data_IF_447802768799
#
_entry.id   IF_447802768799
#
_cell.length_a   1.000
_cell.length_b   1.000
_cell.length_c   1.000
_cell.angle_alpha   90.00
_cell.angle_beta   90.00
_cell.angle_gamma   90.00
#
_symmetry.space_group_name_H-M   'P 1'
#
loop_
_entity.id
_entity.type
_entity.pdbx_description
1 polymer ?
#
# COMPACT_ATOMS: atom_id res chain seq x y z
N UNK A 1 11.98 -6.99 -39.80
CA UNK A 1 12.40 -5.55 -39.16
C UNK A 1 13.16 -5.95 -37.72
N UNK A 2 12.63 -6.52 -36.88
CA UNK A 2 13.14 -6.96 -35.37
C UNK A 2 14.02 -8.63 -35.32
N UNK A 3 13.58 -9.13 -36.57
CA UNK A 3 14.36 -10.67 -36.18
C UNK A 3 15.32 -9.99 -37.48
N UNK A 4 15.63 -9.48 -38.66
CA UNK A 4 16.91 -9.17 -38.48
C UNK A 4 18.28 -8.40 -37.95
N UNK A 5 17.62 -6.88 -37.40
CA UNK A 5 18.45 -6.74 -36.19
C UNK A 5 18.38 -7.71 -34.86
N UNK A 6 18.15 -8.83 -34.30
CA UNK A 6 18.81 -9.82 -34.18
C UNK A 6 19.67 -10.42 -34.95
N UNK A 7 19.62 -10.90 -36.42
CA UNK A 7 20.34 -11.72 -36.88
C UNK A 7 21.82 -10.86 -37.16
N UNK A 8 21.92 -9.53 -37.22
CA UNK A 8 22.91 -8.60 -37.79
C UNK A 8 23.83 -8.89 -36.20
N UNK A 9 22.82 -8.58 -35.38
CA UNK A 9 23.91 -8.62 -33.97
C UNK A 9 24.63 -10.27 -33.49
N UNK A 10 23.66 -11.06 -33.86
CA UNK A 10 24.42 -12.69 -33.80
C UNK A 10 25.63 -12.70 -34.91
N UNK A 11 25.43 -12.03 -36.28
CA UNK A 11 26.67 -12.08 -36.96
C UNK A 11 27.62 -11.36 -36.42
N UNK A 12 28.01 -10.46 -35.74
CA UNK A 12 28.46 -9.77 -35.35
C UNK A 12 29.21 -10.34 -34.03
N UNK A 13 28.30 -10.69 -33.11
CA UNK A 13 29.30 -11.73 -32.17
C UNK A 13 30.16 -12.87 -32.18
N UNK A 14 29.35 -13.33 -33.71
CA UNK A 14 30.38 -14.72 -34.18
C UNK A 14 31.41 -13.77 -34.54
N UNK A 15 31.82 -12.67 -35.42
CA UNK A 15 32.81 -12.00 -35.55
C UNK A 15 33.54 -11.86 -34.38
N UNK A 16 33.45 -11.16 -33.37
CA UNK A 16 34.11 -10.68 -32.32
C UNK A 16 33.87 -11.56 -31.22
N UNK A 17 34.89 -12.53 -31.07
CA UNK A 17 34.81 -14.00 -29.99
C UNK A 17 34.81 -13.71 -28.21
N UNK A 18 35.11 -12.40 -28.40
CA UNK A 18 35.22 -12.10 -26.80
C UNK A 18 33.96 -10.91 -26.27
N UNK A 19 32.92 -11.48 -26.80
CA UNK A 19 31.97 -10.57 -25.59
C UNK A 19 30.98 -11.28 -25.11
N UNK A 20 30.22 -10.61 -24.37
CA UNK A 20 29.38 -10.96 -23.44
C UNK A 20 28.19 -9.88 -23.13
N UNK A 21 27.15 -10.55 -24.08
CA UNK A 21 25.62 -10.27 -24.11
C UNK A 21 25.02 -10.14 -22.63
N UNK A 22 24.56 -8.64 -22.04
CA UNK A 22 23.64 -8.83 -21.11
C UNK A 22 21.97 -9.16 -22.19
N UNK A 23 21.09 -9.44 -21.64
CA UNK A 23 19.78 -9.54 -21.94
C UNK A 23 19.10 -9.68 -20.78
N UNK A 24 18.22 -8.15 -20.46
CA UNK A 24 17.46 -7.97 -19.40
C UNK A 24 16.02 -8.71 -19.83
N UNK A 25 15.15 -9.23 -18.76
CA UNK A 25 13.98 -10.14 -19.05
C UNK A 25 14.06 -11.32 -20.37
N UNK A 26 14.74 -11.61 -19.65
CA UNK A 26 15.49 -13.01 -21.42
C UNK A 26 14.23 -13.79 -21.65
N UNK A 27 13.08 -14.38 -20.84
CA UNK A 27 11.87 -14.70 -20.87
C UNK A 27 10.98 -14.23 -22.16
N UNK A 28 11.22 -12.76 -22.29
CA UNK A 28 10.59 -12.21 -23.48
C UNK A 28 10.84 -12.14 -25.32
N UNK A 29 11.69 -12.90 -24.97
CA UNK A 29 12.74 -13.30 -26.29
C UNK A 29 12.34 -14.61 -26.29
N UNK A 30 12.48 -15.52 -25.56
CA UNK A 30 12.13 -16.78 -25.32
C UNK A 30 10.59 -17.52 -25.27
N UNK A 31 9.80 -16.78 -24.63
CA UNK A 31 8.17 -16.74 -24.30
C UNK A 31 7.39 -16.62 -25.58
N UNK A 32 7.68 -15.73 -26.55
CA UNK A 32 6.68 -15.33 -27.19
C UNK A 32 6.08 -15.94 -27.76
N UNK A 33 6.04 -17.03 -28.32
CA UNK A 33 5.38 -18.22 -28.89
C UNK A 33 3.85 -18.60 -28.26
N UNK A 34 3.94 -18.32 -26.81
CA UNK A 34 2.39 -18.91 -25.92
C UNK A 34 1.23 -17.44 -26.73
N UNK A 35 1.60 -16.27 -27.09
CA UNK A 35 0.54 -15.31 -27.16
C UNK A 35 0.32 -14.89 -28.67
N UNK A 36 -0.70 -14.56 -28.87
CA UNK A 36 -1.10 -14.76 -30.05
C UNK A 36 -0.54 -13.02 -30.65
N UNK A 37 0.10 -13.39 -31.39
CA UNK A 37 1.09 -12.09 -32.07
C UNK A 37 2.64 -11.21 -31.73
N UNK A 38 2.88 -12.03 -30.54
CA UNK A 38 4.41 -12.05 -29.92
C UNK A 38 5.38 -12.67 -30.78
N UNK A 39 6.41 -12.16 -31.99
CA UNK A 39 7.66 -12.50 -32.67
C UNK A 39 8.76 -13.45 -30.97
N UNK A 40 8.90 -14.95 -32.11
CA UNK A 40 9.11 -15.68 -31.57
C UNK A 40 10.68 -15.88 -31.85
N UNK A 41 11.80 -14.96 -30.84
CA UNK A 41 13.30 -15.30 -31.43
C UNK A 41 14.33 -16.51 -31.33
N UNK A 42 13.27 -17.30 -29.86
CA UNK A 42 13.79 -18.28 -29.69
C UNK A 42 14.98 -19.18 -30.70
N UNK A 43 14.47 -19.06 -32.17
CA UNK A 43 14.66 -20.17 -32.95
C UNK A 43 16.45 -19.14 -33.57
N UNK A 44 16.44 -18.25 -33.39
CA UNK A 44 18.23 -17.92 -33.73
C UNK A 44 19.25 -18.03 -32.45
N UNK A 45 18.43 -17.59 -31.06
CA UNK A 45 19.34 -18.04 -30.24
C UNK A 45 19.57 -19.09 -29.66
N UNK A 46 18.81 -20.27 -29.79
CA UNK A 46 18.93 -21.57 -29.70
C UNK A 46 20.31 -22.39 -30.23
N UNK A 47 20.37 -22.08 -31.39
CA UNK A 47 21.54 -22.61 -31.75
C UNK A 47 23.24 -22.16 -31.68
N UNK A 48 23.04 -20.71 -31.50
CA UNK A 48 24.15 -20.00 -31.38
C UNK A 48 24.74 -20.46 -29.70
N UNK A 49 23.24 -20.51 -28.86
CA UNK A 49 24.33 -20.77 -27.24
C UNK A 49 24.35 -21.91 -27.58
N UNK A 50 23.70 -23.33 -28.03
CA UNK A 50 24.27 -24.88 -28.13
C UNK A 50 25.50 -24.98 -28.89
N UNK A 51 25.93 -23.77 -29.75
CA UNK A 51 27.47 -24.27 -30.30
C UNK A 51 28.70 -23.46 -29.46
N UNK A 52 28.12 -22.73 -28.52
CA UNK A 52 29.03 -21.60 -27.77
C UNK A 52 29.12 -20.21 -28.15
N UNK A 53 29.03 -20.03 -29.35
CA UNK A 53 28.97 -18.92 -30.55
C UNK A 53 28.30 -17.45 -29.52
N UNK A 54 27.69 -17.88 -28.54
CA UNK A 54 27.11 -16.79 -27.93
C UNK A 54 27.32 -17.16 -25.90
N UNK A 55 27.96 -15.84 -26.27
CA UNK A 55 27.93 -16.00 -24.60
C UNK A 55 26.96 -14.86 -24.12
N UNK A 56 26.14 -14.77 -23.19
CA UNK A 56 25.31 -13.91 -22.47
C UNK A 56 24.81 -14.35 -20.76
N UNK A 57 24.12 -13.31 -20.27
CA UNK A 57 23.59 -13.43 -18.86
C UNK A 57 22.75 -13.27 -19.20
N UNK A 58 21.34 -13.91 -18.44
CA UNK A 58 20.03 -12.98 -18.85
C UNK A 58 19.54 -13.03 -17.53
N UNK A 59 18.59 -12.20 -17.15
CA UNK A 59 17.89 -11.55 -16.26
C UNK A 59 16.26 -11.92 -16.40
N UNK A 60 15.85 -12.74 -15.40
CA UNK A 60 14.50 -13.06 -15.73
C UNK A 60 13.32 -13.31 -13.87
N UNK A 61 12.70 -13.05 -14.29
CA UNK A 61 11.99 -13.49 -12.54
C UNK A 61 11.91 -15.11 -12.41
N UNK A 62 11.49 -15.20 -11.12
CA UNK A 62 11.41 -16.85 -11.22
C UNK A 62 10.58 -17.48 -11.71
N UNK A 63 9.15 -16.66 -11.93
CA UNK A 63 7.87 -17.28 -12.65
C UNK A 63 8.44 -17.40 -13.86
N UNK A 64 8.31 -16.64 -14.61
CA UNK A 64 9.21 -16.79 -16.34
C UNK A 64 10.28 -18.22 -16.41
N UNK A 65 11.33 -17.78 -15.45
CA UNK A 65 11.85 -19.04 -15.65
C UNK A 65 11.26 -20.74 -15.82
N UNK A 66 10.42 -20.87 -14.71
CA UNK A 66 9.69 -21.77 -14.38
C UNK A 66 8.64 -21.92 -15.72
N UNK A 67 8.24 -20.83 -16.35
CA UNK A 67 7.46 -21.00 -17.47
C UNK A 67 7.87 -21.09 -18.93
N UNK A 68 8.52 -20.61 -19.02
CA UNK A 68 9.55 -20.51 -20.34
C UNK A 68 11.06 -20.87 -20.33
N UNK A 69 11.42 -21.19 -19.36
CA UNK A 69 13.30 -21.69 -19.53
C UNK A 69 13.29 -22.59 -19.18
N UNK A 70 12.57 -23.31 -18.07
CA UNK A 70 12.77 -25.02 -17.21
C UNK A 70 12.32 -25.90 -17.99
N UNK A 71 11.28 -25.79 -18.95
CA UNK A 71 10.83 -26.26 -20.13
C UNK A 71 11.09 -26.51 -20.99
N UNK A 72 11.51 -25.92 -21.31
CA UNK A 72 12.63 -25.66 -22.79
C UNK A 72 13.99 -27.10 -22.60
N UNK A 73 14.15 -27.81 -23.07
CA UNK A 73 15.07 -28.73 -22.98
C UNK A 73 16.69 -27.99 -23.39
N UNK A 74 16.41 -27.34 -24.33
CA UNK A 74 17.47 -26.51 -25.08
C UNK A 74 18.27 -25.91 -24.36
N UNK A 75 17.65 -24.99 -23.77
CA UNK A 75 17.63 -23.84 -23.02
C UNK A 75 18.27 -24.05 -21.29
N UNK A 76 17.24 -25.21 -20.59
CA UNK A 76 17.73 -25.48 -19.48
C UNK A 76 19.06 -25.63 -19.47
N UNK A 77 19.05 -26.74 -20.26
CA UNK A 77 20.98 -27.17 -20.63
C UNK A 77 21.83 -26.10 -21.19
N UNK A 78 21.88 -24.58 -21.01
CA UNK A 78 22.65 -23.80 -21.59
C UNK A 78 22.69 -22.93 -20.06
N UNK A 79 21.52 -22.66 -19.56
CA UNK A 79 22.00 -21.78 -18.82
C UNK A 79 22.04 -22.69 -17.54
N UNK A 80 23.43 -21.96 -16.43
CA UNK A 80 23.08 -22.28 -15.35
C UNK A 80 22.36 -20.78 -14.23
N UNK A 81 21.44 -21.28 -13.64
CA UNK A 81 20.63 -20.44 -12.57
C UNK A 81 21.19 -20.27 -11.38
N UNK A 82 21.68 -18.65 -11.36
CA UNK A 82 22.04 -17.83 -10.45
C UNK A 82 20.51 -17.39 -9.81
N UNK A 83 20.61 -17.81 -8.36
CA UNK A 83 19.27 -17.43 -7.48
C UNK A 83 19.45 -16.12 -7.11
N UNK A 84 19.05 -14.56 -7.21
CA UNK A 84 19.61 -13.77 -6.73
C UNK A 84 18.19 -13.48 -6.18
N UNK A 85 18.37 -13.25 -4.35
CA UNK A 85 17.53 -12.96 -3.19
C UNK A 85 17.53 -11.35 -3.20
N UNK A 86 16.32 -11.10 -2.79
CA UNK A 86 16.09 -9.70 -2.44
C UNK A 86 17.07 -9.04 -1.48
N UNK A 87 17.55 -7.86 -1.19
CA UNK A 87 18.73 -7.53 -0.39
C UNK A 87 17.81 -7.51 1.00
N UNK A 88 19.15 -7.75 2.36
CA UNK A 88 18.39 -7.46 3.50
C UNK A 88 18.16 -6.21 3.33
N UNK A 89 17.23 -5.94 4.91
CA UNK A 89 17.13 -4.48 5.38
C UNK A 89 18.45 -3.71 5.56
N UNK A 90 19.69 -4.27 5.51
CA UNK A 90 20.88 -3.72 6.33
C UNK A 90 21.26 -3.48 4.74
N UNK A 91 21.68 -4.25 3.71
CA UNK A 91 22.01 -4.07 2.67
C UNK A 91 21.13 -2.87 1.59
N UNK A 92 19.78 -2.99 1.70
CA UNK A 92 18.84 -1.92 1.43
C UNK A 92 19.21 -0.44 2.07
N UNK A 93 19.62 -0.47 3.21
CA UNK A 93 20.04 0.75 3.69
C UNK A 93 21.29 1.54 3.10
N UNK A 94 22.50 0.09 2.85
CA UNK A 94 23.85 0.65 2.22
C UNK A 94 23.18 1.03 0.76
N UNK A 95 22.61 0.61 0.11
CA UNK A 95 22.21 0.70 -1.42
C UNK A 95 21.74 2.14 -1.70
N UNK A 96 20.61 2.27 -0.51
CA UNK A 96 20.41 3.83 -0.41
C UNK A 96 21.22 5.33 -0.26
N UNK A 97 22.02 4.47 0.71
CA UNK A 97 23.01 5.55 0.77
C UNK A 97 24.33 5.81 0.01
N UNK A 98 24.13 4.80 -1.25
CA UNK A 98 25.11 4.73 -1.86
C UNK A 98 24.42 5.53 -3.50
N UNK A 99 23.37 5.82 -2.98
CA UNK A 99 22.81 6.16 -4.85
C UNK A 99 22.22 7.92 -4.07
N UNK A 100 21.86 8.18 -2.75
CA UNK A 100 21.70 9.19 -1.93
C UNK A 100 21.86 10.53 -2.83
N UNK A 101 23.08 10.83 -2.96
CA UNK A 101 23.47 12.29 -3.73
C UNK A 101 23.21 12.10 -4.53
N UNK A 102 22.90 11.14 -5.95
CA UNK A 102 22.25 11.47 -7.01
C UNK A 102 20.78 11.62 -6.96
N UNK A 103 20.12 11.34 -5.73
CA UNK A 103 18.65 11.88 -5.63
C UNK A 103 18.50 13.38 -4.73
N UNK A 104 19.39 13.50 -3.97
CA UNK A 104 19.48 14.83 -3.36
C UNK A 104 19.94 15.97 -4.66
N UNK A 105 20.86 15.57 -5.63
CA UNK A 105 21.24 16.53 -6.59
C UNK A 105 19.95 16.84 -7.66
N UNK A 106 19.49 15.15 -8.06
CA UNK A 106 18.12 15.65 -8.82
C UNK A 106 16.62 16.44 -8.22
N UNK A 107 16.77 16.17 -6.98
CA UNK A 107 15.46 16.99 -6.41
C UNK A 107 15.67 18.50 -5.45
N UNK A 108 17.21 18.91 -5.40
CA UNK A 108 17.79 19.40 -4.56
C UNK A 108 17.35 19.72 -3.14
N UNK A 109 17.77 18.80 -2.45
CA UNK A 109 17.09 18.29 -1.01
C UNK A 109 18.31 17.71 -0.62
N UNK A 110 18.04 17.70 0.58
CA UNK A 110 19.04 17.24 1.70
C UNK A 110 18.20 15.65 2.34
N UNK A 111 18.73 14.61 2.12
CA UNK A 111 17.70 13.21 3.03
C UNK A 111 18.66 13.01 4.14
N UNK A 112 17.93 12.85 5.83
CA UNK A 112 18.54 12.49 6.46
C UNK A 112 18.70 10.79 6.49
N UNK A 113 19.77 10.49 7.48
CA UNK A 113 20.16 9.66 7.63
C UNK A 113 19.05 8.39 7.97
N UNK A 114 18.04 9.04 9.28
CA UNK A 114 16.76 8.26 9.44
C UNK A 114 15.80 8.56 8.46
N UNK A 115 15.93 9.46 7.56
CA UNK A 115 14.46 9.11 6.19
C UNK A 115 15.26 8.20 5.33
N UNK A 116 16.20 7.46 5.24
CA UNK A 116 16.60 5.91 4.32
C UNK A 116 16.38 4.78 5.54
N UNK A 117 16.50 4.55 6.38
CA UNK A 117 16.25 3.77 7.01
C UNK A 117 14.78 3.42 7.26
N UNK A 118 13.52 5.11 7.58
CA UNK A 118 12.45 4.67 7.85
C UNK A 118 12.35 4.34 6.37
N UNK A 119 12.73 4.47 4.89
CA UNK A 119 12.49 4.20 3.67
C UNK A 119 12.08 3.04 3.52
N UNK A 120 13.38 2.14 3.98
CA UNK A 120 13.72 0.80 3.91
C UNK A 120 12.44 0.40 4.89
N UNK A 121 12.30 0.08 6.41
CA UNK A 121 11.68 -0.42 7.51
C UNK A 121 10.60 -0.28 6.73
N UNK A 122 9.83 1.03 6.60
CA UNK A 122 8.30 1.04 5.84
C UNK A 122 7.93 0.65 4.97
N UNK A 123 8.91 0.72 3.76
CA UNK A 123 8.80 0.17 2.71
C UNK A 123 8.40 -1.16 2.92
N UNK A 124 9.29 -1.84 3.42
CA UNK A 124 9.70 -3.51 3.81
C UNK A 124 8.32 -4.21 4.43
N UNK A 125 7.73 -3.31 5.75
CA UNK A 125 6.96 -3.83 6.39
C UNK A 125 5.07 -3.70 5.85
N UNK A 126 5.47 -2.12 4.88
CA UNK A 126 3.72 -1.68 4.18
C UNK A 126 3.63 -2.29 3.37
N UNK A 127 4.60 -2.31 2.35
CA UNK A 127 4.60 -2.49 0.84
C UNK A 127 5.36 -3.91 0.40
N UNK A 128 4.16 -4.97 0.62
CA UNK A 128 4.46 -5.92 0.57
C UNK A 128 4.60 -6.37 -0.05
N UNK A 129 3.66 -5.72 -1.60
CA UNK A 129 3.68 -6.77 -3.20
C UNK A 129 4.99 -6.36 -3.92
N UNK A 130 5.65 -5.71 -3.42
CA UNK A 130 6.83 -5.36 -4.10
C UNK A 130 8.70 -5.74 -2.92
N UNK A 131 9.38 -5.72 -4.16
CA UNK A 131 10.95 -6.10 -3.03
C UNK A 131 11.58 -4.97 -2.92
N UNK A 132 12.38 -5.39 -2.47
CA UNK A 132 13.58 -4.48 -1.88
C UNK A 132 14.68 -4.59 -3.05
N UNK A 133 15.34 -3.55 -3.03
CA UNK A 133 15.22 -2.58 -2.77
C UNK A 133 14.61 -1.49 -3.78
N UNK A 134 14.04 -1.52 -4.75
CA UNK A 134 12.91 -0.75 -5.46
C UNK A 134 12.29 0.05 -5.04
N UNK A 135 11.22 -0.98 -3.88
CA UNK A 135 10.19 -0.07 -3.26
C UNK A 135 10.45 1.16 -2.11
N UNK A 136 11.67 0.77 -1.94
CA UNK A 136 12.40 2.18 -0.87
C UNK A 136 12.86 3.15 -1.63
N UNK A 137 13.24 2.61 -3.12
CA UNK A 137 14.01 3.87 -3.51
C UNK A 137 12.99 4.79 -4.21
N UNK A 138 11.51 4.10 -4.68
CA UNK A 138 10.65 5.09 -4.66
C UNK A 138 10.34 5.63 -4.16
N UNK A 139 9.81 5.38 -2.56
CA UNK A 139 9.38 5.91 -1.24
C UNK A 139 10.39 7.35 -1.45
N UNK A 140 11.70 7.26 -1.28
CA UNK A 140 13.23 8.18 -1.49
C UNK A 140 12.47 9.01 -2.44
N UNK A 141 12.17 8.68 -3.71
CA UNK A 141 12.28 9.87 -4.83
C UNK A 141 11.29 10.51 -4.58
N UNK A 142 9.98 9.88 -4.30
CA UNK A 142 8.74 11.06 -4.18
C UNK A 142 8.64 11.75 -3.21
N UNK A 143 9.53 10.84 -1.90
CA UNK A 143 9.52 12.17 -0.85
C UNK A 143 9.94 13.31 -1.21
N UNK A 144 11.10 13.25 -1.67
CA UNK A 144 12.16 14.43 -2.36
C UNK A 144 11.61 15.19 -3.55
N UNK A 145 11.03 14.72 -4.29
CA UNK A 145 9.91 15.60 -5.56
C UNK A 145 8.85 16.21 -4.88
N UNK A 146 8.46 15.86 -3.72
CA UNK A 146 6.95 16.28 -3.24
C UNK A 146 7.36 17.22 -2.33
N UNK A 147 8.80 17.31 -1.45
CA UNK A 147 9.37 18.23 -0.75
C UNK A 147 9.57 19.23 -1.26
N UNK A 148 10.14 19.36 -2.67
CA UNK A 148 10.41 20.06 -3.95
C UNK A 148 9.23 20.81 -3.90
N UNK A 149 8.26 20.18 -4.46
CA UNK A 149 7.22 21.01 -4.65
C UNK A 149 6.76 21.52 -3.89
N UNK A 150 6.42 21.29 -2.32
CA UNK A 150 6.23 22.02 -1.30
C UNK A 150 6.72 23.39 -1.20
N UNK A 151 7.82 23.49 -1.63
CA UNK A 151 8.90 24.81 -1.52
C UNK A 151 8.36 25.60 -2.57
N UNK A 152 8.05 25.04 -3.55
CA UNK A 152 7.21 26.10 -5.05
C UNK A 152 6.45 26.83 -4.36
N UNK A 153 5.33 26.01 -3.44
CA UNK A 153 4.06 26.87 -3.53
C UNK A 153 4.47 28.06 -2.99
N UNK A 154 3.69 28.75 -3.10
CA UNK A 154 3.44 30.50 -3.20
C UNK A 154 2.92 30.46 -1.35
N UNK A 155 3.60 31.69 -0.46
CA UNK A 155 2.80 31.73 0.81
C UNK A 155 1.46 32.20 0.78
N UNK A 156 0.48 31.79 1.24
CA UNK A 156 -1.49 32.03 0.85
C UNK A 156 -1.45 33.29 1.17
N UNK A 157 -0.63 34.01 1.86
CA UNK A 157 -0.64 35.60 1.68
C UNK A 157 -0.21 36.98 0.69
N UNK A 158 0.28 35.70 0.08
CA UNK A 158 0.41 36.53 -1.80
C UNK A 158 -0.59 36.68 -2.44
N UNK A 159 -1.62 35.63 -2.16
CA UNK A 159 -2.94 35.25 -3.01
C UNK A 159 -4.04 35.96 -2.25
N UNK A 160 -3.58 36.21 -0.69
CA UNK A 160 -4.95 37.21 0.32
C UNK A 160 -4.63 38.31 -0.21
N UNK A 161 -3.26 39.20 -0.76
CA UNK A 161 -2.78 40.41 -0.75
C UNK A 161 -3.20 40.34 -2.70
N UNK A 162 -3.33 39.60 -3.40
CA UNK A 162 -3.76 39.86 -4.37
C UNK A 162 -5.40 39.78 -4.91
N UNK A 163 -6.41 39.08 -4.11
CA UNK A 163 -7.52 39.09 -4.26
C UNK A 163 -7.87 40.70 -3.33
N UNK A 164 -7.13 41.54 -2.06
CA UNK A 164 -7.11 42.77 -1.90
C UNK A 164 -7.00 44.08 -2.59
N UNK A 165 -6.27 43.11 -3.58
CA UNK A 165 -5.55 44.26 -5.13
C UNK A 165 -6.90 44.48 -5.73
N UNK A 166 -7.54 43.33 -5.96
CA UNK A 166 -8.50 43.26 -7.08
C UNK A 166 -9.78 43.88 -6.44
N UNK A 167 -10.26 43.81 -5.48
CA UNK A 167 -11.27 44.63 -4.70
C UNK A 167 -11.19 46.31 -4.39
N UNK A 168 -9.66 46.36 -4.37
CA UNK A 168 -9.56 48.09 -3.90
C UNK A 168 -9.29 49.00 -5.42
N UNK A 169 -8.98 48.04 -6.44
CA UNK A 169 -9.21 48.11 -8.13
C UNK A 169 -9.92 48.54 -8.22
N UNK A 170 -11.63 47.55 -8.29
CA UNK A 170 -12.69 47.84 -8.27
C UNK A 170 -13.55 49.01 -7.74
N UNK A 171 -13.43 49.06 -6.37
CA UNK A 171 -13.76 50.30 -5.95
C UNK A 171 -13.12 51.31 -6.50
N UNK A 172 -11.66 51.88 -7.02
CA UNK A 172 -11.58 52.49 -7.10
C UNK A 172 -12.11 52.82 -9.11
N UNK A 173 -12.27 52.16 -9.58
CA UNK A 173 -13.15 51.99 -10.59
C UNK A 173 -14.46 52.57 -10.66
N UNK A 174 -14.96 51.79 -9.67
CA UNK A 174 -16.62 52.83 -9.42
C UNK A 174 -16.21 54.15 -8.89
N UNK A 175 -15.63 54.38 -8.19
CA UNK A 175 -15.59 55.51 -7.58
C UNK A 175 -15.13 56.59 -8.77
N UNK A 176 -14.50 56.10 -9.78
CA UNK A 176 -14.09 56.86 -10.88
C UNK A 176 -15.22 56.98 -11.86
N UNK A 177 -16.32 56.10 -12.21
CA UNK A 177 -16.95 56.11 -12.71
C UNK A 177 -18.24 57.29 -11.98
N UNK A 178 -18.54 57.33 -10.67
CA UNK A 178 -19.28 58.13 -10.07
C UNK A 178 -18.70 59.35 -9.91
N UNK A 179 -17.48 59.71 -10.62
CA UNK A 179 -16.96 60.83 -10.61
C UNK A 179 -16.32 61.63 -8.75
N UNK A 180 -16.61 60.24 -8.09
CA UNK A 180 -15.90 61.11 -6.65
C UNK A 180 -14.39 60.59 -6.42
N UNK A 181 -13.71 61.50 -6.96
CA UNK A 181 -12.24 61.94 -7.30
C UNK A 181 -11.68 62.05 -5.66
N UNK A 182 -12.57 62.30 -4.31
CA UNK A 182 -11.01 61.92 -3.52
C UNK A 182 -11.64 61.01 -3.11
N UNK A 183 -12.37 59.54 -3.06
CA UNK A 183 -12.26 58.29 -3.00
C UNK A 183 -11.48 57.63 -3.64
N UNK A 184 -11.77 57.63 -4.80
CA UNK A 184 -10.35 57.45 -5.81
C UNK A 184 -9.23 57.52 -5.38
N UNK A 185 -8.61 58.58 -4.69
CA UNK A 185 -7.47 58.62 -4.17
C UNK A 185 -7.07 58.59 -3.19
N UNK A 186 -7.96 57.99 -2.21
CA UNK A 186 -7.75 57.31 -1.00
C UNK A 186 -7.78 55.44 -1.95
N UNK A 187 -8.47 55.25 -2.52
CA UNK A 187 -8.32 53.82 -2.95
C UNK A 187 -6.90 53.65 -4.00
N UNK A 188 -6.98 54.30 -4.46
CA UNK A 188 -5.43 54.42 -5.17
C UNK A 188 -3.73 54.56 -4.23
N UNK A 189 -3.86 55.16 -3.13
CA UNK A 189 -3.03 55.19 -2.19
C UNK A 189 -2.76 53.86 -1.57
N UNK A 190 -4.27 53.33 -1.42
CA UNK A 190 -4.34 52.23 -0.71
C UNK A 190 -3.50 50.58 -1.63
N UNK A 191 -3.97 51.09 -3.00
CA UNK A 191 -3.75 49.99 -3.84
C UNK A 191 -1.96 50.07 -3.93
N UNK A 192 -1.70 50.94 -3.79
CA UNK A 192 -0.21 51.84 -4.04
C UNK A 192 0.69 50.74 -2.76
N UNK A 193 0.17 50.79 -1.26
CA UNK A 193 0.42 50.48 -0.10
C UNK A 193 0.35 48.68 -0.83
N UNK A 194 -0.59 47.86 -1.07
CA UNK A 194 -0.99 46.84 -1.13
C UNK A 194 -0.12 46.33 -2.27
N UNK A 195 0.74 46.97 -2.93
CA UNK A 195 1.10 46.38 -4.26
C UNK A 195 2.65 46.34 -3.75
N UNK A 196 3.01 47.08 -3.18
CA UNK A 196 4.46 47.53 -2.25
C UNK A 196 4.70 46.48 -1.35
N UNK A 197 3.04 46.07 -0.31
CA UNK A 197 3.63 44.97 0.38
C UNK A 197 3.38 43.62 -0.16
N UNK A 198 3.24 43.84 -1.33
CA UNK A 198 3.01 41.99 -2.07
C UNK A 198 4.14 41.51 -2.77
N UNK A 199 4.80 43.14 -3.39
CA UNK A 199 6.31 43.56 -3.39
C UNK A 199 7.59 42.38 -2.97
N UNK A 200 7.57 43.25 -1.65
CA UNK A 200 8.40 43.37 -0.29
C UNK A 200 8.14 41.54 -0.19
N UNK A 201 6.85 41.32 0.06
CA UNK A 201 6.75 39.65 0.89
C UNK A 201 7.17 38.62 -0.50
N UNK A 202 7.11 38.81 -1.85
CA UNK A 202 7.65 38.30 -2.91
C UNK A 202 9.09 38.46 -3.08
N UNK A 203 9.83 39.29 -2.94
CA UNK A 203 11.36 39.18 -3.15
C UNK A 203 11.85 39.05 -1.52
N UNK A 204 11.39 38.89 -0.60
CA UNK A 204 11.49 38.21 0.72
C UNK A 204 11.49 36.54 0.78
N UNK A 205 10.03 36.01 0.28
CA UNK A 205 9.84 34.82 -0.07
C UNK A 205 11.15 34.24 -1.36
N UNK A 206 11.34 35.17 -2.57
CA UNK A 206 12.77 34.39 -3.50
C UNK A 206 14.10 34.96 -2.68
N UNK A 207 13.94 35.65 -1.59
CA UNK A 207 15.34 35.35 -0.93
C UNK A 207 15.58 34.00 -0.38
N UNK A 208 14.55 33.97 0.98
CA UNK A 208 14.24 32.69 1.42
C UNK A 208 14.23 31.55 0.56
N UNK A 209 13.80 31.13 -0.53
CA UNK A 209 14.04 30.34 -1.71
C UNK A 209 15.49 29.65 -1.28
N UNK A 210 15.96 31.05 -1.96
CA UNK A 210 17.85 30.27 -2.13
C UNK A 210 18.35 29.89 -1.33
N UNK A 211 18.10 30.03 -0.06
CA UNK A 211 19.12 30.18 1.46
C UNK A 211 18.61 28.61 1.78
N UNK A 212 17.34 28.21 1.30
CA UNK A 212 16.45 26.85 1.96
C UNK A 212 16.78 25.70 1.78
N UNK A 213 17.69 25.04 2.35
CA UNK A 213 18.00 23.62 2.33
C UNK A 213 16.88 22.97 2.32
N UNK A 214 15.84 22.48 1.69
CA UNK A 214 14.99 21.84 2.02
C UNK A 214 15.53 20.18 2.68
N UNK A 215 15.24 19.85 3.62
CA UNK A 215 15.61 18.83 4.55
C UNK A 215 14.41 18.03 4.58
N UNK A 216 14.76 16.37 3.95
CA UNK A 216 13.48 15.05 3.95
C UNK A 216 13.81 14.58 5.24
N UNK A 217 12.65 14.25 5.89
CA UNK A 217 12.98 13.91 7.33
C UNK A 217 12.09 12.22 7.57
N UNK A 218 12.52 11.25 8.28
CA UNK A 218 11.21 10.18 8.31
C UNK A 218 9.99 10.36 7.95
N UNK A 219 9.58 11.50 8.44
CA UNK A 219 8.36 11.49 8.64
C UNK A 219 7.88 11.78 7.42
N UNK A 220 8.39 12.17 6.26
CA UNK A 220 8.34 12.74 5.00
C UNK A 220 8.27 11.47 4.42
N UNK A 221 8.77 10.03 4.90
CA UNK A 221 8.56 8.82 4.61
C UNK A 221 7.21 8.20 4.92
N UNK A 222 7.31 8.55 6.43
CA UNK A 222 5.74 7.88 7.06
C UNK A 222 4.12 8.50 5.99
N UNK A 223 4.55 9.75 5.39
CA UNK A 223 3.31 10.55 4.56
C UNK A 223 3.57 9.62 3.28
N UNK A 224 4.33 9.40 2.95
CA UNK A 224 4.51 8.98 1.54
C UNK A 224 4.01 7.21 1.47
N UNK A 225 4.52 6.73 2.20
CA UNK A 225 4.25 5.13 2.49
C UNK A 225 2.27 5.37 2.85
N UNK A 226 2.07 6.27 3.80
CA UNK A 226 0.97 6.47 4.37
C UNK A 226 0.14 6.75 3.09
N UNK A 227 0.16 7.52 2.01
CA UNK A 227 -0.51 7.47 0.68
C UNK A 227 -0.76 6.65 0.06
N UNK A 228 0.42 5.71 -0.04
CA UNK A 228 1.06 4.48 -1.56
C UNK A 228 0.15 3.71 -0.64
N UNK A 229 -0.27 3.37 1.09
CA UNK A 229 -0.87 2.07 1.14
C UNK A 229 -2.34 2.85 1.51
N UNK A 230 -2.66 3.79 1.76
CA UNK A 230 -3.97 4.26 2.31
C UNK A 230 -4.08 4.40 3.91
N UNK A 231 -2.83 3.54 4.57
CA UNK A 231 -2.76 3.23 5.69
C UNK A 231 -2.27 4.68 6.35
N UNK A 232 -3.22 5.25 7.68
CA UNK A 232 -2.29 6.48 8.30
C UNK A 232 -1.27 6.31 9.22
N UNK A 233 0.29 5.95 9.11
CA UNK A 233 1.05 5.75 9.53
C UNK A 233 1.50 6.82 10.65
N UNK A 234 1.69 8.38 9.84
CA UNK A 234 2.39 9.08 11.06
C UNK A 234 1.13 9.17 12.33
N UNK A 235 -0.19 8.74 12.49
CA UNK A 235 -0.69 8.31 13.79
C UNK A 235 -0.40 7.50 14.71
N UNK A 236 0.63 6.47 14.21
CA UNK A 236 0.68 5.16 14.74
C UNK A 236 2.45 4.95 16.16
N UNK A 237 3.31 5.39 15.53
CA UNK A 237 4.25 5.54 16.46
C UNK A 237 4.38 6.09 18.28
N UNK A 238 3.43 7.11 17.73
CA UNK A 238 3.42 7.82 19.31
C UNK A 238 2.10 7.63 20.05
N UNK A 239 1.12 7.73 19.38
CA UNK A 239 -0.39 7.43 19.76
C UNK A 239 -1.21 6.16 19.82
N UNK A 240 -0.37 5.29 19.38
CA UNK A 240 -1.35 4.17 19.22
C UNK A 240 -1.52 3.36 20.93
N UNK A 241 -0.43 3.53 21.76
CA UNK A 241 -0.33 3.09 23.09
C UNK A 241 -1.47 3.75 23.86
N UNK A 242 -1.52 4.98 23.71
CA UNK A 242 -2.58 6.35 24.22
C UNK A 242 -3.86 5.87 23.32
N UNK A 243 -3.99 5.33 22.62
CA UNK A 243 -5.23 5.48 21.89
C UNK A 243 -5.62 4.04 22.06
N UNK A 244 -5.46 2.72 22.46
CA UNK A 244 -5.27 1.61 22.83
C UNK A 244 -5.78 1.43 24.32
N UNK A 245 -5.16 2.61 25.27
CA UNK A 245 -5.19 2.62 26.27
C UNK A 245 -7.27 3.43 26.56
N UNK A 246 -7.22 4.08 25.78
CA UNK A 246 -8.82 4.92 25.35
C UNK A 246 -9.58 4.36 24.80
N UNK A 247 -8.81 2.81 23.75
CA UNK A 247 -10.05 2.11 22.91
C UNK A 247 -11.67 1.69 23.79
N UNK A 248 -11.41 1.46 24.99
CA UNK A 248 -12.57 0.78 25.81
C UNK A 248 -13.55 2.22 25.24
N UNK A 249 -13.12 3.43 25.96
CA UNK A 249 -13.53 4.50 26.38
C UNK A 249 -14.44 4.84 25.04
N UNK A 250 -13.45 4.79 23.75
CA UNK A 250 -14.19 5.49 22.57
C UNK A 250 -14.57 4.46 21.82
N UNK A 251 -15.06 2.89 21.97
CA UNK A 251 -15.53 1.78 21.53
C UNK A 251 -17.09 2.19 21.83
N UNK A 252 -17.28 2.05 24.01
CA UNK A 252 -18.27 2.95 24.41
C UNK A 252 -19.26 3.87 24.00
N UNK A 253 -18.81 5.02 23.74
CA UNK A 253 -19.18 5.97 23.13
C UNK A 253 -20.07 5.77 22.21
N UNK A 254 -20.05 5.02 21.62
CA UNK A 254 -20.44 4.71 19.86
C UNK A 254 -21.23 3.19 20.46
N UNK A 255 -20.93 2.12 20.94
CA UNK A 255 -21.83 0.94 20.57
C UNK A 255 -22.21 0.75 22.38
N UNK A 256 -23.97 1.13 22.19
CA UNK A 256 -24.63 1.23 23.42
C UNK A 256 -25.28 -0.20 23.91
N UNK A 257 -24.73 -0.34 25.04
CA UNK A 257 -25.06 -1.87 25.81
C UNK A 257 -24.50 -2.88 25.28
N UNK A 258 -22.99 -2.82 24.92
CA UNK A 258 -22.19 -3.70 24.86
C UNK A 258 -20.41 -3.37 25.24
N UNK A 259 -20.68 -3.02 26.80
CA UNK A 259 -19.97 -2.49 27.48
C UNK A 259 -18.96 -3.37 28.29
N UNK A 260 -19.36 -5.06 28.04
CA UNK A 260 -18.56 -6.08 28.19
C UNK A 260 -17.64 -6.52 26.85
N UNK A 261 -18.24 -6.57 25.75
CA UNK A 261 -17.78 -6.85 24.80
C UNK A 261 -16.78 -5.66 24.09
N UNK A 262 -16.93 -4.47 24.69
CA UNK A 262 -16.11 -3.40 23.86
C UNK A 262 -14.56 -3.91 25.15
N UNK A 263 -15.10 -3.87 26.50
CA UNK A 263 -13.81 -4.24 27.40
C UNK A 263 -13.08 -5.51 27.37
N UNK A 264 -13.52 -6.65 26.54
CA UNK A 264 -13.11 -8.00 26.13
C UNK A 264 -11.87 -7.64 24.51
N UNK A 265 -12.61 -6.89 23.77
CA UNK A 265 -11.80 -6.62 22.47
C UNK A 265 -10.79 -5.41 23.40
N UNK A 266 -11.13 -4.66 23.76
CA UNK A 266 -9.65 -2.96 23.81
C UNK A 266 -8.92 -3.89 25.48
N UNK A 267 -8.79 -5.02 25.55
CA UNK A 267 -8.16 -6.35 26.55
C UNK A 267 -7.30 -6.86 25.54
N UNK A 268 -8.10 -7.39 25.13
CA UNK A 268 -7.12 -8.64 24.26
C UNK A 268 -5.83 -7.58 22.84
N UNK A 269 -6.47 -6.23 22.64
CA UNK A 269 -6.03 -5.28 21.60
C UNK A 269 -4.71 -4.88 22.25
N UNK A 270 -4.76 -4.22 23.52
CA UNK A 270 -4.10 -4.09 24.69
C UNK A 270 -3.00 -4.97 24.57
N UNK A 271 -2.79 -6.39 24.84
CA UNK A 271 -2.10 -7.54 24.96
C UNK A 271 -1.35 -7.65 23.80
N UNK A 272 -2.34 -7.70 22.55
CA UNK A 272 -1.25 -7.74 21.76
C UNK A 272 -0.31 -6.51 21.52
N UNK A 273 -0.57 -5.99 21.46
CA UNK A 273 0.47 -4.20 21.24
C UNK A 273 1.51 -4.64 22.31
N UNK A 274 1.31 -4.51 23.77
CA UNK A 274 2.35 -4.96 24.19
C UNK A 274 3.88 -6.10 24.19
N UNK A 275 3.67 -6.36 23.14
CA UNK A 275 4.77 -7.27 22.40
C UNK A 275 4.60 -8.82 22.97
N UNK A 276 3.29 -9.20 24.01
CA UNK A 276 3.39 -10.60 24.99
C UNK A 276 2.55 -11.43 24.16
N UNK A 277 2.28 -11.52 22.93
CA UNK A 277 1.59 -11.83 21.83
C UNK A 277 2.54 -12.36 20.60
N UNK A 278 2.12 -13.72 20.32
CA UNK A 278 3.21 -14.14 18.91
C UNK A 278 2.91 -13.31 17.66
N UNK A 279 4.29 -12.60 17.17
CA UNK A 279 3.92 -11.72 16.26
C UNK A 279 3.21 -12.74 15.03
N UNK A 280 3.41 -14.07 14.61
CA UNK A 280 2.80 -14.51 13.53
C UNK A 280 1.51 -14.60 13.09
N UNK A 281 0.90 -14.43 14.90
CA UNK A 281 -0.46 -14.42 14.94
C UNK A 281 -1.19 -13.18 14.21
N UNK A 282 -2.50 -12.81 13.75
CA UNK A 282 -3.44 -11.63 13.64
C UNK A 282 -3.54 -10.89 14.90
N UNK A 283 -3.25 -9.08 15.15
CA UNK A 283 -4.01 -8.43 15.80
C UNK A 283 -4.42 -8.74 17.05
N UNK A 284 -5.98 -9.20 16.46
CA UNK A 284 -7.31 -9.85 17.56
C UNK A 284 -7.75 -10.93 16.52
N UNK A 285 -8.53 -11.93 17.68
CA UNK A 285 -9.10 -12.52 16.78
C UNK A 285 -10.35 -12.95 17.85
N UNK A 286 -11.73 -12.50 17.44
CA UNK A 286 -12.78 -12.16 18.56
C UNK A 286 -13.89 -13.53 17.90
N UNK A 287 -14.47 -14.03 18.43
CA UNK A 287 -16.32 -14.03 17.67
C UNK A 287 -17.08 -14.02 18.77
N UNK A 288 -18.41 -13.13 17.88
CA UNK A 288 -19.32 -11.88 18.24
C UNK A 288 -20.38 -12.68 18.24
N UNK A 289 -20.99 -13.13 19.49
CA UNK A 289 -22.13 -14.35 19.67
C UNK A 289 -23.65 -13.41 19.94
N UNK A 290 -24.55 -13.64 19.33
CA UNK A 290 -25.54 -12.66 19.47
C UNK A 290 -26.72 -12.53 18.38
N UNK A 291 -28.13 -12.40 18.72
CA UNK A 291 -29.22 -12.27 17.29
C UNK A 291 -28.79 -11.20 16.70
N UNK A 292 -29.06 -11.61 15.66
CA UNK A 292 -29.48 -9.85 14.25
C UNK A 292 -29.54 -9.02 14.40
N UNK A 293 -29.17 -7.89 14.51
CA UNK A 293 -29.57 -5.96 14.40
C UNK A 293 -29.02 -5.99 16.44
N UNK A 294 -28.03 -7.03 17.07
CA UNK A 294 -27.67 -5.96 17.87
C UNK A 294 -26.48 -5.45 17.98
N UNK A 295 -25.73 -4.82 16.72
CA UNK A 295 -24.84 -4.01 16.84
C UNK A 295 -23.26 -5.09 16.30
N UNK A 296 -23.84 -6.42 15.95
CA UNK A 296 -21.98 -6.92 15.93
C UNK A 296 -21.07 -6.16 14.56
N UNK A 297 -21.56 -6.35 13.27
CA UNK A 297 -21.54 -5.17 12.19
C UNK A 297 -21.01 -3.66 12.62
N UNK A 298 -21.85 -3.38 13.36
CA UNK A 298 -21.70 -2.15 13.69
C UNK A 298 -20.16 -1.69 14.74
N UNK A 299 -20.44 -3.03 15.80
CA UNK A 299 -19.22 -2.71 16.59
C UNK A 299 -17.70 -2.88 15.77
N UNK A 300 -17.89 -4.00 14.65
CA UNK A 300 -16.61 -4.30 13.95
C UNK A 300 -16.08 -2.94 12.93
N UNK A 301 -17.02 -2.25 12.94
CA UNK A 301 -16.92 -1.04 11.54
C UNK A 301 -16.37 0.37 12.85
N UNK A 302 -16.71 0.20 14.09
CA UNK A 302 -16.30 1.40 14.46
C UNK A 302 -15.22 0.94 15.51
N UNK A 303 -14.68 -0.39 15.29
CA UNK A 303 -13.19 -0.82 15.99
C UNK A 303 -12.11 -0.46 13.80
N UNK A 304 -12.69 -0.41 13.40
CA UNK A 304 -11.54 -0.23 12.26
C UNK A 304 -11.34 1.11 12.25
N UNK A 305 -12.33 2.03 12.19
CA UNK A 305 -12.35 2.85 12.45
C UNK A 305 -11.35 3.56 13.44
N UNK A 306 -11.13 2.71 14.69
CA UNK A 306 -10.34 3.53 15.51
C UNK A 306 -9.42 2.86 15.65
N UNK A 307 -9.08 1.54 15.15
CA UNK A 307 -7.87 0.75 15.15
C UNK A 307 -7.08 1.31 13.68
N UNK A 308 -7.81 1.44 12.35
CA UNK A 308 -6.53 1.65 11.36
C UNK A 308 -7.38 3.11 10.74
N UNK A 309 -8.00 3.89 11.18
CA UNK A 309 -8.34 5.32 11.26
C UNK A 309 -9.19 5.45 9.66
N UNK A 310 -10.00 4.35 9.75
CA UNK A 310 -10.64 4.61 8.54
C UNK A 310 -12.13 3.33 8.75
N UNK A 311 -13.37 3.65 8.77
CA UNK A 311 -14.57 2.41 8.77
C UNK A 311 -14.52 1.59 7.76
N UNK A 312 -14.30 1.95 6.47
CA UNK A 312 -14.22 1.41 5.42
C UNK A 312 -13.11 0.43 5.27
N UNK A 313 -12.23 0.15 5.83
CA UNK A 313 -10.65 -0.94 6.36
C UNK A 313 -11.27 -1.97 6.65
N UNK A 314 -12.49 -3.00 6.47
CA UNK A 314 -12.98 -3.53 7.13
C UNK A 314 -13.56 -4.22 5.54
N UNK A 315 -13.22 -5.52 5.63
CA UNK A 315 -13.11 -6.96 4.78
C UNK A 315 -14.32 -7.99 5.16
N UNK A 316 -15.68 -7.60 4.62
CA UNK A 316 -16.88 -8.69 5.20
C UNK A 316 -16.80 -9.39 3.72
N UNK A 317 -17.38 -10.79 4.94
CA UNK A 317 -17.46 -11.75 3.95
C UNK A 317 -18.38 -12.54 4.57
N UNK A 318 -19.94 -12.77 3.62
CA UNK A 318 -20.77 -13.68 4.28
C UNK A 318 -20.79 -14.99 3.95
N UNK A 319 -20.68 -15.86 5.23
CA UNK A 319 -20.05 -17.60 5.09
C UNK A 319 -21.98 -18.16 4.27
N UNK A 320 -22.70 -17.36 4.36
CA UNK A 320 -23.58 -18.00 3.45
C UNK A 320 -23.52 -18.51 2.00
N UNK A 321 -22.86 -17.41 1.27
CA UNK A 321 -22.05 -17.53 -0.02
C UNK A 321 -21.25 -18.72 0.19
N UNK A 322 -20.60 -19.31 1.13
CA UNK A 322 -19.64 -20.15 1.03
C UNK A 322 -19.96 -21.71 1.88
N UNK A 323 -21.10 -21.95 2.05
CA UNK A 323 -22.16 -23.20 2.17
C UNK A 323 -21.72 -24.81 1.60
N UNK A 324 -21.09 -24.73 0.52
CA UNK A 324 -20.61 -25.79 -0.61
C UNK A 324 -19.57 -25.59 -0.63
N UNK A 325 -18.87 -26.98 -0.97
CA UNK A 325 -17.33 -27.11 -1.29
C UNK A 325 -17.00 -26.33 -2.07
N UNK A 326 -17.18 -26.20 -3.23
CA UNK A 326 -16.51 -25.78 -4.58
C UNK A 326 -16.35 -24.17 -4.46
N UNK A 327 -17.80 -23.82 -3.50
CA UNK A 327 -17.83 -22.04 -3.46
C UNK A 327 -16.12 -22.22 -2.37
N UNK A 328 -16.45 -22.43 -1.24
CA UNK A 328 -14.85 -22.05 -0.96
C UNK A 328 -13.45 -21.66 -1.49
N UNK A 329 -13.47 -22.83 -2.55
CA UNK A 329 -11.98 -21.78 -3.45
C UNK A 329 -12.39 -20.54 -4.20
N UNK A 330 -13.49 -19.99 -4.23
CA UNK A 330 -13.31 -18.76 -4.36
C UNK A 330 -12.84 -17.74 -3.14
N UNK A 331 -12.58 -18.07 -1.60
CA UNK A 331 -11.82 -17.06 -0.86
C UNK A 331 -10.64 -17.06 -1.11
N UNK A 332 -10.38 -18.08 -1.87
CA UNK A 332 -8.44 -18.42 -1.49
C UNK A 332 -8.15 -18.68 -3.55
N UNK A 333 -8.96 -18.60 -4.67
CA UNK A 333 -8.45 -18.58 -5.54
C UNK A 333 -9.14 -19.81 -6.13
N UNK A 334 -9.34 -20.28 -7.10
CA UNK A 334 -9.96 -21.65 -7.96
C UNK A 334 -8.35 -22.17 -8.24
N UNK A 335 -8.28 -23.60 -8.20
CA UNK A 335 -6.91 -24.40 -8.54
C UNK A 335 -6.25 -24.73 -10.06
N UNK A 336 -5.32 -24.79 -10.63
CA UNK A 336 -4.81 -24.77 -11.61
C UNK A 336 -5.97 -26.04 -12.77
N UNK A 337 -6.30 -25.24 -13.87
CA UNK A 337 -7.71 -26.26 -14.64
C UNK A 337 -8.94 -25.61 -13.84
N UNK A 338 -9.15 -24.98 -13.25
CA UNK A 338 -10.79 -24.68 -13.27
C UNK A 338 -10.92 -23.08 -13.58
N UNK A 339 -12.02 -23.00 -14.38
CA UNK A 339 -12.24 -21.69 -14.33
C UNK A 339 -12.37 -20.65 -13.59
N UNK A 340 -11.54 -19.04 -14.02
CA UNK A 340 -11.31 -18.47 -12.95
C UNK A 340 -10.05 -18.40 -11.94
N UNK A 341 -9.29 -19.69 -12.28
CA UNK A 341 -7.85 -19.57 -11.72
C UNK A 341 -7.25 -18.39 -11.81
N UNK A 342 -7.05 -17.49 -12.79
CA UNK A 342 -6.66 -16.37 -13.36
C UNK A 342 -6.62 -14.95 -12.06
N UNK A 343 -8.22 -15.42 -11.35
CA UNK A 343 -8.96 -14.63 -10.58
C UNK A 343 -8.08 -15.07 -9.00
N UNK A 344 -7.48 -14.53 -8.42
CA UNK A 344 -7.24 -14.28 -7.18
C UNK A 344 -8.15 -14.19 -6.23
N UNK A 345 -8.29 -15.48 -5.25
CA UNK A 345 -8.99 -15.64 -4.35
C UNK A 345 -9.67 -14.51 -3.44
N UNK A 346 -11.29 -13.94 -3.36
CA UNK A 346 -11.98 -12.85 -2.78
C UNK A 346 -11.27 -12.27 -1.63
N UNK A 347 -10.94 -13.56 -0.57
CA UNK A 347 -10.14 -13.08 0.67
C UNK A 347 -9.46 -12.98 0.36
N UNK A 348 -8.27 -13.52 0.12
CA UNK A 348 -6.66 -13.55 -0.64
C UNK A 348 -6.54 -12.06 -0.96
N UNK A 349 -7.18 -11.67 -1.92
CA UNK A 349 -6.86 -10.28 -2.89
C UNK A 349 -6.87 -9.32 -1.77
N UNK A 350 -8.34 -8.94 -1.15
CA UNK A 350 -8.92 -8.32 -0.03
C UNK A 350 -7.84 -8.12 0.75
N UNK A 351 -7.56 -8.81 1.28
CA UNK A 351 -6.50 -8.91 2.22
C UNK A 351 -5.09 -8.60 2.08
N UNK A 352 -4.39 -8.95 0.72
CA UNK A 352 -3.24 -8.40 0.02
C UNK A 352 -3.12 -6.67 0.00
N UNK A 353 -4.70 -6.62 -0.65
CA UNK A 353 -4.86 -4.97 -0.81
C UNK A 353 -5.08 -4.19 0.07
N UNK A 354 -5.37 -4.72 1.59
CA UNK A 354 -5.96 -3.89 2.61
C UNK A 354 -5.65 -4.84 4.05
N UNK A 355 -4.09 -5.46 3.98
CA UNK A 355 -2.89 -6.14 5.16
C UNK A 355 -3.93 -5.36 6.66
N UNK A 356 -4.27 -4.28 6.67
CA UNK A 356 -4.44 -3.51 8.13
C UNK A 356 -5.60 -3.17 8.08
N UNK A 357 -6.44 -4.03 8.13
CA UNK A 357 -8.14 -4.32 8.49
C UNK A 357 -8.89 -5.12 9.06
N UNK A 358 -10.10 -4.93 9.51
CA UNK A 358 -11.19 -5.77 10.12
C UNK A 358 -11.89 -6.70 9.01
N UNK A 359 -11.04 -8.25 9.46
CA UNK A 359 -11.65 -9.46 8.54
C UNK A 359 -13.05 -9.76 9.03
N UNK A 360 -14.23 -9.75 8.95
CA UNK A 360 -15.78 -10.05 9.44
C UNK A 360 -15.99 -11.03 8.51
N UNK A 361 -16.01 -12.29 9.07
CA UNK A 361 -16.60 -13.22 8.59
C UNK A 361 -18.30 -13.81 9.66
N UNK A 362 -19.12 -13.38 8.67
CA UNK A 362 -20.34 -13.48 9.23
C UNK A 362 -21.22 -14.05 9.38
N UNK A 363 -22.40 -14.48 9.78
CA UNK A 363 -22.92 -16.45 10.14
C UNK A 363 -21.98 -17.51 9.90
N UNK A 364 -20.40 -17.24 10.71
CA UNK A 364 -19.66 -18.63 10.50
C UNK A 364 -20.83 -20.35 10.68
N UNK A 365 -21.72 -20.29 11.16
CA UNK A 365 -22.36 -21.45 11.20
C UNK A 365 -23.11 -21.89 9.66
N UNK A 366 -23.01 -20.98 9.05
CA UNK A 366 -23.53 -21.08 7.66
C UNK A 366 -22.18 -21.98 6.85
N UNK A 367 -20.79 -21.04 7.16
CA UNK A 367 -19.63 -22.03 6.78
C UNK A 367 -19.69 -23.22 6.20
N UNK A 368 -18.98 -23.74 5.09
CA UNK A 368 -18.76 -25.03 4.75
C UNK A 368 -17.26 -25.73 5.82
N UNK A 369 -17.31 -26.34 6.27
CA UNK A 369 -16.18 -26.78 7.32
C UNK A 369 -14.64 -26.58 7.06
N UNK A 370 -14.58 -26.56 5.70
CA UNK A 370 -13.27 -26.17 4.91
C UNK A 370 -12.99 -24.83 4.75
N UNK A 371 -13.86 -24.18 4.87
CA UNK A 371 -13.87 -22.34 5.50
C UNK A 371 -13.07 -22.41 6.67
N UNK A 372 -13.29 -23.21 7.98
CA UNK A 372 -12.81 -23.03 9.22
C UNK A 372 -11.86 -23.82 9.57
N UNK A 373 -11.27 -24.60 8.40
CA UNK A 373 -10.17 -25.00 8.40
C UNK A 373 -8.74 -24.16 7.46
N UNK A 374 -9.17 -23.38 6.84
CA UNK A 374 -8.40 -22.17 6.37
C UNK A 374 -8.53 -20.74 7.15
N UNK A 375 -9.74 -21.31 8.30
CA UNK A 375 -9.19 -19.93 9.19
C UNK A 375 -8.64 -20.33 10.39
N UNK A 376 -8.54 -21.50 10.59
CA UNK A 376 -7.43 -22.25 11.78
C UNK A 376 -6.00 -21.84 11.36
N UNK A 377 -5.70 -21.98 10.29
CA UNK A 377 -4.40 -21.41 9.34
C UNK A 377 -4.17 -20.34 9.91
N UNK A 378 -4.95 -19.27 9.34
CA UNK A 378 -5.06 -18.08 9.65
C UNK A 378 -4.95 -17.51 10.78
N UNK A 379 -5.55 -17.84 12.17
CA UNK A 379 -5.44 -18.14 13.60
C UNK A 379 -4.33 -18.11 13.91
N UNK A 380 -3.64 -19.33 13.37
CA UNK A 380 -2.43 -19.90 13.90
C UNK A 380 -1.40 -19.41 13.51
N UNK A 381 -1.33 -19.46 12.01
CA UNK A 381 0.33 -18.84 11.42
C UNK A 381 0.13 -17.34 11.18
N UNK A 382 -1.08 -16.42 10.66
CA UNK A 382 -1.21 -15.04 10.80
C UNK A 382 -0.73 -15.31 9.17
N UNK A 383 -0.93 -16.14 8.19
CA UNK A 383 -0.96 -16.72 7.16
C UNK A 383 -1.65 -17.45 6.11
N UNK A 384 -1.86 -17.36 5.00
CA UNK A 384 -2.70 -17.83 4.08
C UNK A 384 -2.09 -18.05 2.50
N UNK A 385 -1.90 -19.48 2.30
CA UNK A 385 -1.51 -19.81 1.02
C UNK A 385 -2.93 -19.70 0.22
N UNK A 386 -2.43 -18.89 -1.28
CA UNK A 386 -3.65 -19.08 -2.24
C UNK A 386 -3.63 -20.36 -3.25
N UNK A 387 -4.50 -20.60 -4.29
CA UNK A 387 -4.60 -21.23 -5.15
C UNK A 387 -3.23 -21.26 -6.12
N UNK A 388 -2.62 -19.68 -6.33
CA UNK A 388 -1.36 -19.43 -6.95
C UNK A 388 -0.39 -19.44 -6.02
N UNK A 389 0.02 -20.21 -4.75
CA UNK A 389 0.89 -20.78 -3.98
C UNK A 389 1.48 -19.04 -3.34
N UNK A 390 0.80 -18.24 -3.73
CA UNK A 390 1.11 -16.79 -2.98
C UNK A 390 0.55 -16.73 -1.38
N UNK A 391 1.76 -16.32 -0.85
CA UNK A 391 1.57 -16.02 0.63
C UNK A 391 0.19 -15.00 1.08
N UNK A 392 -0.51 -14.76 1.55
CA UNK A 392 -1.05 -13.89 2.43
C UNK A 392 -1.32 -13.54 3.45
N UNK A 393 -0.86 -12.23 4.08
CA UNK A 393 0.16 -11.64 5.27
C UNK A 393 -1.48 -11.67 6.49
N UNK A 394 -2.37 -12.19 6.99
CA UNK A 394 -3.17 -11.46 8.51
C UNK A 394 -2.53 -11.22 9.56
N UNK A 395 -0.70 -10.87 9.41
CA UNK A 395 -0.67 -10.18 11.29
C UNK A 395 -1.13 -9.11 11.81
N UNK A 396 -1.40 -8.30 10.38
CA UNK A 396 -1.86 -7.10 10.66
C UNK A 396 -3.14 -6.87 10.42
N UNK A 397 -4.01 -7.93 10.55
CA UNK A 397 -5.35 -8.13 10.67
C UNK A 397 -5.93 -7.87 11.60
N UNK A 398 -7.58 -7.88 11.97
CA UNK A 398 -8.29 -8.19 13.55
C UNK A 398 -9.15 -9.58 12.94
N UNK A 399 -9.47 -10.39 13.35
CA UNK A 399 -10.35 -11.17 12.81
C UNK A 399 -11.50 -11.06 13.69
N UNK A 400 -12.50 -11.16 13.22
CA UNK A 400 -13.82 -10.88 13.68
C UNK A 400 -14.84 -11.89 13.35
N UNK A 401 -15.59 -13.33 13.77
CA UNK A 401 -16.71 -14.35 13.20
C UNK A 401 -17.55 -13.45 13.78
N UNK A 402 -18.76 -13.44 13.24
CA UNK A 402 -20.00 -13.41 14.35
C UNK A 402 -21.11 -14.85 13.53
N UNK A 403 -21.86 -15.08 15.05
CA UNK A 403 -23.17 -15.98 15.10
C UNK A 403 -23.92 -15.99 15.67
N UNK A 404 -24.92 -16.49 15.23
CA UNK A 404 -26.44 -16.07 16.08
C UNK A 404 -26.93 -17.06 16.76
N UNK A 405 -25.88 -18.19 16.41
CA UNK A 405 -26.02 -19.44 17.74
C UNK A 405 -26.27 -18.90 18.89
N UNK A 406 -27.27 -19.05 19.65
CA UNK A 406 -27.19 -18.93 21.34
C UNK A 406 -27.89 -17.45 21.31
N UNK A 407 -29.02 -16.72 20.25
CA UNK A 407 -29.45 -15.75 20.16
C UNK A 407 -31.51 -16.27 21.01
N UNK A 408 -31.74 -17.57 20.65
CA UNK A 408 -33.14 -17.52 21.13
C UNK A 408 -32.48 -18.32 22.95
N UNK A 409 -31.35 -17.97 23.63
CA UNK A 409 -31.08 -17.73 25.00
C UNK A 409 -31.04 -16.49 25.28
N UNK A 410 -30.31 -15.83 24.23
CA UNK A 410 -30.71 -14.00 25.06
C UNK A 410 -31.87 -13.40 24.88
N UNK A 411 -32.73 -13.90 23.97
CA UNK A 411 -34.16 -13.57 23.65
C UNK A 411 -34.95 -13.94 24.30
N UNK A 412 -34.66 -15.05 25.21
CA UNK A 412 -35.58 -15.31 26.27
C UNK A 412 -35.60 -14.58 27.81
N UNK A 413 -34.67 -13.67 27.87
CA UNK A 413 -34.67 -12.82 29.21
C UNK A 413 -35.82 -11.80 29.09
N UNK A 414 -36.26 -10.82 27.86
CA UNK A 414 -37.09 -9.61 27.52
C UNK A 414 -38.52 -10.74 27.32
N UNK A 415 -39.06 -10.86 28.49
CA UNK A 415 -40.36 -11.48 27.83
C UNK A 415 -41.38 -10.27 28.72
N UNK A 416 -41.76 -9.24 28.26
CA UNK A 416 -42.23 -8.32 28.64
C UNK A 416 -43.56 -9.40 29.14
N UNK A 417 -43.91 -9.35 29.99
CA UNK A 417 -45.33 -9.92 30.69
C UNK A 417 -45.25 -10.58 31.79
N UNK A 418 -46.22 -10.69 33.11
CA UNK A 418 -45.85 -11.54 34.18
C UNK A 418 -45.88 -13.08 34.23
N UNK A 419 -45.15 -14.12 34.09
CA UNK A 419 -45.09 -15.33 34.33
C UNK A 419 -43.07 -15.58 34.62
N UNK A 420 -43.35 -16.23 35.82
CA UNK A 420 -44.07 -17.41 36.39
C UNK A 420 -43.05 -16.91 37.91
N UNK A 421 -44.56 -17.01 38.86
CA UNK A 421 -44.32 -17.92 40.08
C UNK A 421 -43.20 -18.43 40.34
#
# INVERSE_FOLDING_TARGET
>A
QFEERIKAVMDEIKRTRNVILFIDELHTIVGAGAAEGAMDASNIFKPALSRGEMQCIGATTLAEYRKFIEKDSALDRRFQSVKVEAPSQEDAIKILKGIRSKYEEHHHVTFTDESLEFAVKLSDRYITNRYLPDKAIDVLDEAGSRARIASLNRPPELDDLQNEIDEVCGLKEDAISKQHFEEAAKFRDQEKQLRQKREQLMEDWKQSRKEMEITVTGDDMLKIVSSWTGIPLARMEQKETQRLLQLEKDLQKVVVGQDAATEVIAKALRRSRADLKDPRRPIGSFMFMGPTGVGKTHLAKTLAENMFGDQDAIIQIDMSEYMEKFTVSRLIGSPPGYVGHEDGGQLSEAVRRKPYSVVLFDEIEKAHPDVVQLLLQVLEDGRLTDSLGRVVDFRNTIIIMTSNVGAQLIQKETSLGFGKK
#
